data_IF_833216893484
#
_entry.id   IF_833216893484
#
_cell.length_a   1.000
_cell.length_b   1.000
_cell.length_c   1.000
_cell.angle_alpha   90.00
_cell.angle_beta   90.00
_cell.angle_gamma   90.00
#
_symmetry.space_group_name_H-M   'P 1'
#
loop_
_entity.id
_entity.type
_entity.pdbx_description
1 polymer ?
#
# COMPACT_ATOMS: atom_id res chain seq x y z
N UNK A 1 -9.94 22.43 5.44
CA UNK A 1 -9.16 21.68 4.28
C UNK A 1 -9.56 20.49 5.30
N UNK A 2 -10.20 19.60 4.70
CA UNK A 2 -10.91 18.27 5.23
C UNK A 2 -9.69 17.44 5.49
N UNK A 3 -8.56 17.57 5.81
CA UNK A 3 -7.35 16.32 5.84
C UNK A 3 -7.96 15.45 6.08
N UNK A 4 -9.03 14.91 7.35
CA UNK A 4 -9.51 13.70 7.40
C UNK A 4 -10.06 12.88 5.85
N UNK A 5 -10.47 13.89 5.12
CA UNK A 5 -11.41 12.87 4.37
C UNK A 5 -10.49 12.25 3.04
N UNK A 6 -8.94 13.18 3.06
CA UNK A 6 -7.79 13.03 1.92
C UNK A 6 -7.41 11.95 2.94
N UNK A 7 -6.75 11.92 3.77
CA UNK A 7 -5.98 10.80 4.33
C UNK A 7 -6.77 9.67 3.99
N UNK A 8 -8.00 9.34 4.36
CA UNK A 8 -8.98 8.34 4.28
C UNK A 8 -9.38 7.82 2.27
N UNK A 9 -9.18 8.88 1.69
CA UNK A 9 -9.31 8.52 0.22
C UNK A 9 -8.10 8.24 -0.14
N UNK A 10 -6.79 8.40 0.19
CA UNK A 10 -5.90 8.07 -0.17
C UNK A 10 -5.55 6.65 0.38
N UNK A 11 -6.03 5.79 1.75
CA UNK A 11 -5.87 4.86 1.98
C UNK A 11 -6.43 3.71 1.54
N UNK A 12 -7.83 4.29 0.71
CA UNK A 12 -8.73 3.44 0.14
C UNK A 12 -8.11 2.97 -1.01
N UNK A 13 -7.70 3.73 -2.25
CA UNK A 13 -7.33 3.80 -3.28
C UNK A 13 -5.49 3.03 -3.13
N UNK A 14 -4.77 3.38 -2.08
CA UNK A 14 -3.98 2.36 -2.02
C UNK A 14 -4.37 0.84 -1.68
N UNK A 15 -5.50 0.81 -1.11
CA UNK A 15 -5.69 -0.81 -0.88
C UNK A 15 -6.21 -1.30 -2.08
N UNK A 16 -6.70 -0.30 -3.20
CA UNK A 16 -7.13 -0.73 -4.35
C UNK A 16 -5.79 -1.30 -5.04
N UNK A 17 -4.76 -0.47 -5.18
CA UNK A 17 -3.98 -0.33 -6.01
C UNK A 17 -3.31 -1.70 -5.21
N UNK A 18 -2.86 -1.80 -4.54
CA UNK A 18 -2.82 -3.34 -3.32
C UNK A 18 -3.58 -5.13 -3.97
N UNK A 19 -4.06 -4.63 -3.92
CA UNK A 19 -5.38 -5.55 -4.19
C UNK A 19 -5.04 -5.86 -6.05
N UNK A 20 -4.79 -4.49 -6.64
CA UNK A 20 -4.36 -5.21 -8.51
C UNK A 20 -3.09 -6.02 -8.80
N UNK A 21 -1.93 -4.74 -7.62
CA UNK A 21 -1.00 -5.42 -8.04
C UNK A 21 -0.98 -7.05 -7.68
N UNK A 22 -1.27 -7.50 -6.55
CA UNK A 22 -1.41 -9.11 -6.31
C UNK A 22 -2.33 -9.91 -7.47
N UNK A 23 -3.23 -9.08 -7.93
CA UNK A 23 -3.75 -10.07 -9.23
C UNK A 23 -3.75 -9.66 -9.97
N UNK A 24 -3.21 -8.93 -10.53
CA UNK A 24 -2.30 -8.83 -11.93
C UNK A 24 -0.77 -9.89 -11.55
N UNK A 25 -0.43 -9.69 -10.62
CA UNK A 25 0.66 -10.45 -10.23
C UNK A 25 0.30 -11.91 -10.40
N UNK A 26 -0.70 -12.83 -10.03
CA UNK A 26 -1.51 -13.98 -9.70
C UNK A 26 -1.88 -14.60 -10.84
N UNK A 27 -2.07 -13.22 -11.73
CA UNK A 27 -2.07 -13.48 -13.58
C UNK A 27 -0.88 -13.91 -14.28
N UNK A 28 0.09 -13.33 -13.73
CA UNK A 28 1.39 -13.16 -14.61
C UNK A 28 1.27 -11.84 -15.14
N UNK A 29 0.55 -11.20 -15.07
CA UNK A 29 0.49 -9.68 -15.83
C UNK A 29 1.62 -9.12 -15.17
N UNK A 30 2.87 -8.85 -16.04
CA UNK A 30 3.46 -7.75 -15.74
C UNK A 30 3.33 -6.40 -15.64
N UNK A 31 2.92 -6.17 -17.00
CA UNK A 31 2.31 -4.88 -17.06
C UNK A 31 1.49 -4.10 -16.27
N UNK A 32 0.63 -4.89 -16.07
CA UNK A 32 -0.27 -4.43 -15.20
C UNK A 32 0.08 -4.34 -13.74
N UNK A 33 0.65 -5.43 -12.87
CA UNK A 33 1.53 -5.42 -12.04
C UNK A 33 2.07 -4.20 -12.17
N UNK A 34 3.29 -3.99 -12.58
CA UNK A 34 3.64 -2.87 -12.77
C UNK A 34 3.31 -1.27 -12.75
N UNK A 35 2.12 -1.30 -13.42
CA UNK A 35 1.30 0.01 -13.86
C UNK A 35 0.69 0.24 -12.30
N UNK A 36 0.57 -1.11 -11.72
CA UNK A 36 -0.33 -0.57 -10.06
C UNK A 36 0.78 -0.16 -9.30
N UNK A 37 2.00 -0.77 -9.12
CA UNK A 37 3.27 -0.46 -8.73
C UNK A 37 3.47 0.95 -8.62
N UNK A 38 3.45 1.73 -9.83
CA UNK A 38 3.74 2.80 -10.05
C UNK A 38 2.83 4.25 -9.36
N UNK A 39 0.97 3.35 -9.69
CA UNK A 39 0.15 4.53 -8.74
C UNK A 39 0.29 4.06 -7.59
N UNK A 40 0.49 2.98 -6.77
CA UNK A 40 0.79 2.90 -5.23
C UNK A 40 1.94 3.74 -4.65
N UNK A 41 2.80 3.42 -5.47
CA UNK A 41 4.11 4.82 -5.40
C UNK A 41 3.49 5.98 -4.88
N UNK A 42 3.09 6.27 -6.25
CA UNK A 42 2.76 7.83 -6.14
C UNK A 42 1.67 8.24 -5.01
N UNK A 43 1.04 7.22 -4.53
CA UNK A 43 0.00 7.61 -3.77
C UNK A 43 0.42 7.52 -1.72
N UNK A 44 1.74 6.89 -2.02
CA UNK A 44 3.07 6.70 -0.44
C UNK A 44 3.42 7.96 -0.96
N UNK A 45 3.74 8.35 -1.69
CA UNK A 45 4.48 9.56 -1.66
C UNK A 45 3.61 10.84 -1.07
N UNK A 46 2.18 11.07 -1.67
CA UNK A 46 0.84 11.99 -1.08
C UNK A 46 0.63 11.95 0.20
N UNK A 47 0.79 10.14 0.59
CA UNK A 47 0.42 9.87 2.17
C UNK A 47 1.11 10.34 3.15
N UNK A 48 2.48 9.89 3.19
CA UNK A 48 3.64 10.80 3.88
C UNK A 48 3.66 12.42 3.70
N UNK A 49 3.17 13.19 2.90
CA UNK A 49 3.10 14.47 3.10
C UNK A 49 2.12 14.95 4.61
N UNK A 50 1.29 14.53 4.41
CA UNK A 50 -0.21 14.47 5.19
C UNK A 50 1.12 14.65 6.96
N UNK A 51 0.27 15.49 7.76
CA UNK A 51 0.77 15.92 8.66
C UNK A 51 0.93 14.44 9.86
N UNK A 52 -0.34 13.71 9.96
CA UNK A 52 -1.20 12.83 10.75
C UNK A 52 0.35 11.57 10.27
N UNK A 53 0.45 11.15 9.13
CA UNK A 53 1.57 10.50 8.84
C UNK A 53 2.78 10.44 8.75
N UNK A 54 3.40 11.42 9.51
CA UNK A 54 4.58 11.59 9.74
C UNK A 54 5.45 10.82 10.92
N UNK A 55 4.70 10.33 12.20
CA UNK A 55 5.31 9.40 12.60
C UNK A 55 5.32 8.05 12.14
N UNK A 56 4.43 7.73 11.07
CA UNK A 56 4.28 6.51 10.50
C UNK A 56 4.98 5.96 9.35
N UNK A 57 6.25 7.02 8.52
CA UNK A 57 6.94 7.04 7.20
C UNK A 57 7.53 5.91 7.18
N UNK A 58 8.47 5.35 8.19
CA UNK A 58 8.98 4.18 8.35
C UNK A 58 7.87 3.04 8.08
N UNK A 59 6.98 2.71 8.07
CA UNK A 59 5.66 2.12 7.94
C UNK A 59 5.29 1.62 6.86
N UNK A 60 5.07 3.15 5.94
CA UNK A 60 5.01 3.57 4.24
C UNK A 60 6.32 3.13 3.91
N UNK A 61 7.66 3.45 4.16
CA UNK A 61 8.42 3.04 3.29
C UNK A 61 8.63 1.86 2.91
N UNK A 62 7.99 0.71 4.22
CA UNK A 62 8.89 -0.57 4.57
C UNK A 62 6.96 -1.23 3.71
N UNK A 63 6.12 -0.30 3.54
CA UNK A 63 5.37 -1.14 2.63
C UNK A 63 5.52 -1.09 1.19
N UNK A 64 6.41 -0.05 0.87
CA UNK A 64 6.65 0.49 -0.50
C UNK A 64 7.53 -0.81 -1.10
N UNK A 65 8.67 -1.08 -0.08
CA UNK A 65 9.72 -2.47 -0.25
C UNK A 65 8.95 -3.48 -0.90
N UNK A 66 7.98 -4.14 0.19
CA UNK A 66 7.01 -5.09 -0.03
C UNK A 66 6.35 -5.40 -0.92
N UNK A 67 5.92 -3.85 -1.87
CA UNK A 67 4.93 -4.39 -2.77
C UNK A 67 6.04 -4.29 -3.96
N UNK A 68 7.18 -3.24 -3.93
CA UNK A 68 8.06 -3.74 -5.04
C UNK A 68 8.37 -5.00 -5.04
N UNK A 69 8.85 -5.50 -3.89
CA UNK A 69 9.15 -7.10 -3.58
C UNK A 69 7.85 -8.43 -4.55
N UNK A 70 6.77 -7.65 -3.93
CA UNK A 70 5.55 -8.58 -4.62
C UNK A 70 5.10 -8.22 -6.42
N UNK A 71 5.56 -6.97 -6.63
CA UNK A 71 5.48 -6.90 -7.99
C UNK A 71 6.76 -7.45 -8.98
N UNK A 72 7.58 -8.06 -8.40
CA UNK A 72 8.63 -9.05 -9.03
C UNK A 72 8.43 -10.18 -9.57
N UNK A 73 8.72 -10.94 -10.95
CA UNK A 73 8.50 -11.97 -11.67
C UNK A 73 9.64 -13.00 -10.93
N UNK A 74 10.42 -12.90 -9.76
CA UNK A 74 10.89 -13.92 -9.54
C UNK A 74 10.46 -14.45 -8.17
N UNK A 75 10.03 -16.13 -7.67
CA UNK A 75 9.32 -16.30 -6.88
C UNK A 75 10.31 -16.44 -5.60
N UNK A 76 11.52 -16.53 -5.94
CA UNK A 76 12.40 -16.67 -4.23
C UNK A 76 12.02 -15.80 -3.65
N UNK A 77 12.35 -14.37 -4.56
CA UNK A 77 12.47 -13.12 -3.91
C UNK A 77 11.41 -12.58 -3.08
N UNK A 78 10.12 -13.07 -3.79
CA UNK A 78 8.93 -12.51 -2.74
C UNK A 78 8.04 -12.49 -1.39
N UNK A 79 8.03 -11.21 -1.09
CA UNK A 79 7.11 -11.36 0.08
C UNK A 79 5.78 -12.35 -0.28
N UNK A 80 5.21 -13.20 -0.01
CA UNK A 80 4.07 -13.82 0.21
C UNK A 80 2.76 -13.06 -0.35
N UNK A 81 1.66 -13.48 -0.50
CA UNK A 81 0.49 -12.40 -0.45
C UNK A 81 0.26 -12.22 1.14
N UNK A 82 0.08 -13.56 1.64
CA UNK A 82 -0.30 -13.88 3.00
C UNK A 82 0.48 -12.88 3.95
N UNK A 83 1.61 -12.45 3.52
CA UNK A 83 2.70 -11.78 4.55
C UNK A 83 2.12 -10.15 4.42
N UNK A 84 2.08 -9.87 3.05
CA UNK A 84 1.42 -8.29 2.66
C UNK A 84 -0.15 -8.26 3.41
N UNK A 85 -0.96 -8.91 3.34
CA UNK A 85 -2.55 -9.05 3.92
C UNK A 85 -2.21 -8.81 5.60
N UNK A 86 -1.41 -9.64 6.35
CA UNK A 86 -1.25 -9.76 7.49
C UNK A 86 -0.52 -8.46 7.94
N UNK A 87 0.28 -7.59 7.32
CA UNK A 87 0.86 -6.41 7.55
C UNK A 87 -0.21 -5.49 7.19
N UNK A 88 -0.79 -5.20 6.07
CA UNK A 88 -1.39 -4.24 5.35
C UNK A 88 -2.78 -4.03 6.25
N UNK A 89 -3.57 -5.20 6.21
CA UNK A 89 -5.26 -5.20 6.85
C UNK A 89 -5.12 -4.32 8.42
N UNK A 90 -3.96 -5.10 9.23
CA UNK A 90 -4.25 -4.68 10.75
C UNK A 90 -3.37 -2.91 10.76
N UNK A 91 -2.58 -2.29 9.78
CA UNK A 91 -2.41 -0.97 9.41
C UNK A 91 -3.68 -0.40 9.08
N UNK A 92 -4.12 -0.84 7.96
CA UNK A 92 -5.62 0.23 7.67
C UNK A 92 -6.69 0.17 8.57
N UNK A 93 -6.48 -1.10 9.46
CA UNK A 93 -7.40 -0.92 10.76
C UNK A 93 -7.17 -0.43 11.88
N UNK A 94 -5.93 0.04 11.68
CA UNK A 94 -5.26 0.86 13.23
C UNK A 94 -5.61 2.32 12.76
N UNK A 95 -5.65 2.32 11.28
CA UNK A 95 -5.96 3.67 10.66
C UNK A 95 -6.65 4.32 10.87
N UNK A 96 -7.98 3.02 10.76
CA UNK A 96 -9.38 3.57 10.74
C UNK A 96 -9.99 3.44 12.21
N UNK A 97 -9.18 2.73 13.19
CA UNK A 97 -9.58 2.98 14.86
C UNK A 97 -8.85 4.22 15.42
N UNK A 98 -8.26 4.67 14.80
CA UNK A 98 -7.52 6.26 15.70
C UNK A 98 -9.04 7.51 15.58
N UNK A 99 -9.55 7.21 15.19
CA UNK A 99 -10.70 8.00 15.33
C UNK A 99 -11.85 8.14 16.35
N UNK A 100 -11.67 7.18 17.21
CA UNK A 100 -12.85 7.14 18.80
C UNK A 100 -11.45 8.09 19.72
N UNK A 101 -11.64 9.18 19.44
CA UNK A 101 -11.03 10.39 20.47
C UNK A 101 -10.90 11.19 20.05
#
# INVERSE_FOLDING_TARGET
MNTERTSLFLMANLGAEVSRIISARDRGDIVASHSALLRAEKMLEQIKKIVDMKPRTIELDALGVALRSCAKNNEEERVSTTHIKSYFIPFAVRMLKNRVR
#
